data_IF_002646146395
#
_entry.id   IF_002646146395
#
_cell.length_a   1.000
_cell.length_b   1.000
_cell.length_c   1.000
_cell.angle_alpha   90.00
_cell.angle_beta   90.00
_cell.angle_gamma   90.00
#
_symmetry.space_group_name_H-M   'P 1'
#
loop_
_entity.id
_entity.type
_entity.pdbx_description
1 polymer ?
#
# COMPACT_ATOMS: atom_id res chain seq x y z
N UNK A 1 -20.29 8.74 -6.45
CA UNK A 1 -21.20 8.08 -5.06
C UNK A 1 -19.60 7.71 -4.43
N UNK A 2 -19.96 8.01 -3.29
CA UNK A 2 -18.89 7.74 -1.83
C UNK A 2 -19.05 6.55 -1.67
N UNK A 3 -18.21 5.78 -1.42
CA UNK A 3 -17.70 4.23 -0.97
C UNK A 3 -17.99 4.39 0.81
N UNK A 4 -17.73 3.27 1.37
CA UNK A 4 -17.75 2.92 2.83
C UNK A 4 -15.93 3.20 3.04
N UNK A 5 -16.25 3.75 4.37
CA UNK A 5 -14.75 3.91 4.68
C UNK A 5 -14.01 2.48 4.62
N UNK A 6 -14.35 1.26 4.67
CA UNK A 6 -13.60 0.01 5.10
C UNK A 6 -13.72 -0.43 3.16
N UNK A 7 -14.16 -0.25 2.38
CA UNK A 7 -14.39 0.13 0.60
C UNK A 7 -13.06 1.12 0.42
N UNK A 8 -12.99 2.34 1.38
CA UNK A 8 -12.00 3.62 0.52
C UNK A 8 -10.36 2.67 1.07
N UNK A 9 -10.39 2.45 2.02
CA UNK A 9 -9.01 1.31 2.36
C UNK A 9 -8.76 0.46 2.36
N UNK A 10 -9.93 -0.52 1.34
CA UNK A 10 -9.56 -1.94 0.58
C UNK A 10 -9.42 -0.95 -0.68
N UNK A 11 -10.09 -0.55 -1.47
CA UNK A 11 -9.24 0.54 -2.73
C UNK A 11 -8.03 1.02 -2.56
N UNK A 12 -7.76 2.09 -1.45
CA UNK A 12 -6.04 2.34 -1.16
C UNK A 12 -5.20 1.40 -1.48
N UNK A 13 -5.60 -0.02 -0.69
CA UNK A 13 -4.64 -1.33 -0.41
C UNK A 13 -4.39 -1.86 -1.84
N UNK A 14 -5.46 -1.90 -3.03
CA UNK A 14 -5.48 -2.37 -4.05
C UNK A 14 -5.02 -1.70 -4.82
N UNK A 15 -4.92 0.12 -5.34
CA UNK A 15 -4.28 1.07 -5.19
C UNK A 15 -2.66 0.45 -5.54
N UNK A 16 -2.02 0.66 -4.17
CA UNK A 16 -1.12 0.17 -3.95
C UNK A 16 -0.27 -1.25 -4.17
N UNK A 17 -1.08 -2.31 -4.58
CA UNK A 17 -0.56 -3.40 -4.95
C UNK A 17 -0.66 -3.28 -6.38
N UNK A 18 -1.50 -2.48 -7.37
CA UNK A 18 -1.67 -2.10 -8.40
C UNK A 18 -0.52 -1.41 -9.02
N UNK A 19 -0.34 -0.15 -8.78
CA UNK A 19 0.18 0.78 -9.28
C UNK A 19 1.54 1.22 -8.97
N UNK A 20 2.23 0.49 -7.46
CA UNK A 20 3.19 0.88 -6.94
C UNK A 20 4.43 -0.33 -6.81
N UNK A 21 3.98 -1.74 -7.13
CA UNK A 21 5.00 -2.22 -7.10
C UNK A 21 5.04 -3.27 -5.60
N UNK A 22 3.67 -3.02 -5.40
CA UNK A 22 4.14 -3.62 -3.94
C UNK A 22 3.49 -5.12 -3.98
N UNK A 23 4.00 -5.61 -2.69
CA UNK A 23 2.91 -6.97 -2.77
C UNK A 23 1.61 -6.78 -2.06
N UNK A 24 0.52 -7.73 -2.01
CA UNK A 24 -0.81 -7.51 -1.56
C UNK A 24 -0.38 -6.96 0.62
N UNK A 25 0.90 -8.37 0.76
CA UNK A 25 0.83 -7.97 2.24
C UNK A 25 1.93 -6.54 2.67
N UNK A 26 2.45 -5.82 1.67
CA UNK A 26 3.49 -4.60 2.19
C UNK A 26 2.02 -3.65 1.64
N UNK A 27 1.43 -4.19 0.55
CA UNK A 27 0.29 -2.62 0.22
C UNK A 27 -0.44 -2.48 1.87
N UNK A 28 -1.17 -3.68 2.19
CA UNK A 28 -1.72 -3.59 3.78
C UNK A 28 -0.95 -3.26 4.63
N UNK A 29 0.51 -3.38 5.08
CA UNK A 29 1.31 -3.14 6.09
C UNK A 29 1.70 -1.66 5.96
N UNK A 30 1.24 -0.71 4.55
CA UNK A 30 1.31 0.48 4.58
C UNK A 30 0.09 1.57 4.99
N UNK A 31 -1.09 1.03 4.77
CA UNK A 31 -2.45 1.38 4.81
C UNK A 31 -2.52 0.84 6.43
N UNK A 32 -2.19 0.22 7.36
CA UNK A 32 -1.97 0.27 8.67
C UNK A 32 -0.94 0.40 9.53
N UNK A 33 0.56 1.28 8.63
CA UNK A 33 1.21 2.15 9.04
C UNK A 33 0.26 3.57 9.09
N UNK A 34 -0.58 3.99 8.13
CA UNK A 34 -1.30 5.32 7.63
C UNK A 34 -2.52 5.24 8.52
N UNK A 35 -2.63 4.28 9.42
CA UNK A 35 -3.95 4.37 10.22
C UNK A 35 -3.60 4.29 11.27
N UNK A 36 -2.23 3.76 11.87
CA UNK A 36 -1.59 4.05 13.06
C UNK A 36 -1.21 5.31 13.25
N UNK A 37 -0.93 6.17 12.45
CA UNK A 37 -0.63 7.78 12.10
C UNK A 37 -2.23 8.52 12.11
N UNK A 38 -3.09 8.41 12.11
CA UNK A 38 -4.50 8.77 12.26
C UNK A 38 -4.67 9.31 10.94
N UNK A 39 -4.18 8.90 9.98
CA UNK A 39 -4.03 9.57 8.04
C UNK A 39 -5.80 9.66 8.05
N UNK A 40 -6.46 8.65 7.95
CA UNK A 40 -7.72 8.36 7.61
C UNK A 40 -8.33 8.57 8.75
N UNK A 41 -8.24 9.15 9.70
CA UNK A 41 -9.62 9.82 10.98
C UNK A 41 -10.69 10.48 9.93
N UNK A 42 -10.49 11.69 8.86
CA UNK A 42 -11.58 12.46 8.44
C UNK A 42 -12.07 11.61 7.35
N UNK A 43 -11.94 10.40 6.76
CA UNK A 43 -12.96 9.50 6.29
C UNK A 43 -13.69 8.90 6.96
N UNK A 44 -13.18 8.68 8.19
CA UNK A 44 -14.27 7.83 9.20
C UNK A 44 -14.97 9.27 9.74
N UNK A 45 -14.50 10.03 9.82
CA UNK A 45 -15.77 11.29 10.43
C UNK A 45 -17.05 11.68 8.99
N UNK A 46 -15.92 11.79 7.70
CA UNK A 46 -16.87 12.05 6.57
C UNK A 46 -16.81 11.15 5.35
N UNK A 47 -17.97 9.83 5.37
CA UNK A 47 -17.96 9.07 4.51
C UNK A 47 -18.20 10.17 2.98
N UNK A 48 -18.23 11.03 3.04
CA UNK A 48 -18.46 11.84 1.66
C UNK A 48 -17.23 11.57 1.14
N UNK A 49 -15.79 12.32 1.77
CA UNK A 49 -14.63 12.12 0.90
C UNK A 49 -14.25 10.89 0.72
N UNK A 50 -14.54 9.39 0.83
CA UNK A 50 -14.58 8.24 0.31
C UNK A 50 -14.69 8.01 -0.83
N UNK A 51 -14.04 8.74 -2.11
CA UNK A 51 -14.23 8.72 -3.57
C UNK A 51 -13.04 7.95 -4.24
N UNK A 52 -13.46 7.88 -5.46
CA UNK A 52 -12.48 6.79 -6.14
C UNK A 52 -11.14 8.01 -6.33
N UNK A 53 -11.73 9.45 -6.52
CA UNK A 53 -10.22 9.95 -6.65
C UNK A 53 -9.53 10.62 -5.79
N UNK A 54 -9.62 10.15 -4.03
CA UNK A 54 -9.38 10.46 -3.45
C UNK A 54 -8.96 9.04 -2.82
N UNK A 55 -9.20 8.01 -3.27
CA UNK A 55 -8.19 6.91 -2.99
C UNK A 55 -6.82 6.48 -3.63
N UNK A 56 -7.29 7.39 -4.40
CA UNK A 56 -5.62 7.92 -5.67
C UNK A 56 -4.65 8.49 -5.16
N UNK A 57 -5.37 9.75 -4.85
CA UNK A 57 -4.68 10.44 -3.83
C UNK A 57 -4.27 10.53 -2.79
N UNK A 58 -4.77 9.44 -1.65
CA UNK A 58 -4.52 8.65 -0.71
C UNK A 58 -3.18 7.93 -0.58
N UNK A 59 -3.50 6.75 -1.98
CA UNK A 59 -2.33 5.52 -2.07
C UNK A 59 -1.49 6.50 -2.32
N UNK A 60 -1.41 7.62 -3.37
CA UNK A 60 0.35 8.34 -3.93
C UNK A 60 0.92 8.70 -2.47
N UNK A 61 -0.55 9.62 -1.53
CA UNK A 61 0.67 10.04 -0.24
C UNK A 61 0.89 9.01 0.70
N UNK A 62 0.58 7.96 0.61
CA UNK A 62 0.57 6.61 1.40
C UNK A 62 2.59 5.92 1.23
N UNK A 63 1.89 5.84 -0.18
CA UNK A 63 2.87 5.50 -0.85
C UNK A 63 4.58 5.90 -0.67
N UNK A 64 4.33 7.69 -0.70
CA UNK A 64 5.09 8.47 -0.35
C UNK A 64 5.69 8.90 0.52
N UNK A 65 4.46 8.62 1.75
CA UNK A 65 5.37 8.99 3.19
C UNK A 65 5.48 7.45 3.77
N UNK A 66 5.02 6.18 3.59
CA UNK A 66 5.30 4.80 4.23
C UNK A 66 6.26 3.70 3.87
N UNK A 67 6.04 4.03 1.79
CA UNK A 67 6.68 3.27 0.96
C UNK A 67 8.50 3.16 1.09
N UNK A 68 8.95 4.48 1.22
CA UNK A 68 10.38 4.71 1.70
C UNK A 68 11.34 3.76 2.61
N UNK A 69 10.27 3.26 3.51
CA UNK A 69 10.49 2.51 4.54
C UNK A 69 10.73 0.89 4.61
N UNK A 70 9.80 0.67 3.90
CA UNK A 70 9.87 -0.68 3.01
C UNK A 70 11.48 -0.92 2.30
N UNK A 71 12.36 -1.50 3.15
CA UNK A 71 13.62 -1.91 2.36
C UNK A 71 13.36 -2.61 1.38
N UNK A 72 13.60 -2.58 0.11
CA UNK A 72 13.48 -3.63 -1.02
C UNK A 72 13.41 -4.94 -0.43
N UNK A 73 11.86 -5.44 -0.58
CA UNK A 73 12.12 -6.50 -0.46
C UNK A 73 13.06 -7.46 -1.57
N UNK A 74 13.78 -8.59 -0.61
CA UNK A 74 15.62 -9.13 -1.70
C UNK A 74 15.12 -9.59 -2.78
N UNK A 75 15.59 -9.29 -3.95
CA UNK A 75 15.95 -9.98 -5.08
C UNK A 75 15.75 -11.36 -4.78
N UNK A 76 14.96 -11.77 -5.37
CA UNK A 76 14.77 -13.52 -5.13
C UNK A 76 15.94 -13.99 -6.08
N UNK A 77 17.11 -13.64 -6.46
CA UNK A 77 18.26 -13.74 -7.60
C UNK A 77 18.63 -15.03 -6.20
N UNK A 78 18.06 -16.10 -6.60
CA UNK A 78 18.37 -17.96 -6.17
C UNK A 78 19.42 -17.69 -7.55
N UNK A 79 20.80 -17.35 -7.41
CA UNK A 79 22.08 -17.60 -8.01
C UNK A 79 22.01 -18.96 -7.32
N UNK A 80 21.65 -20.18 -7.94
CA UNK A 80 22.46 -21.75 -7.70
C UNK A 80 23.50 -21.56 -8.53
N UNK A 81 24.86 -20.96 -7.93
CA UNK A 81 25.98 -21.11 -8.22
C UNK A 81 26.14 -22.93 -8.48
N UNK A 82 26.29 -23.19 -9.79
CA UNK A 82 26.89 -24.38 -9.95
C UNK A 82 28.07 -24.74 -9.71
N UNK A 83 27.93 -25.65 -8.31
CA UNK A 83 29.84 -26.18 -8.68
C UNK A 83 29.87 -27.00 -9.43
N UNK A 84 31.10 -26.30 -9.81
CA UNK A 84 32.30 -27.93 -10.91
C UNK A 84 32.49 -28.54 -9.60
N UNK A 85 32.35 -30.47 -9.62
CA UNK A 85 33.33 -30.77 -8.81
C UNK A 85 33.82 -31.72 -10.25
N UNK A 86 35.36 -31.74 -10.16
CA UNK A 86 36.22 -32.36 -10.85
C UNK A 86 36.01 -34.31 -10.42
#
# INVERSE_FOLDING_TARGET
MPMTYEQHLDEVATLLYERYDQSEEDAIKLVMAAQADDFFSGHDDDPLICTQERAEADAREVFRKYGAQQKPASSNASAQRRAPKK
#
